data_IF_388885085701
#
_entry.id   IF_388885085701
#
_cell.length_a   1.000
_cell.length_b   1.000
_cell.length_c   1.000
_cell.angle_alpha   90.00
_cell.angle_beta   90.00
_cell.angle_gamma   90.00
#
_symmetry.space_group_name_H-M   'P 1'
#
loop_
_entity.id
_entity.type
_entity.pdbx_description
1 polymer ?
#
# COMPACT_ATOMS: atom_id res chain seq x y z
N UNK A 1 -3.02 -16.10 6.68
CA UNK A 1 -3.44 -14.79 6.02
C UNK A 1 -3.08 -14.85 4.75
N UNK A 2 -3.81 -14.49 3.70
CA UNK A 2 -3.24 -14.33 2.02
C UNK A 2 -3.41 -12.70 1.51
N UNK A 3 -1.62 -12.54 0.94
CA UNK A 3 -1.81 -10.98 0.84
C UNK A 3 -2.36 -11.00 -0.71
N UNK A 4 -1.71 -11.28 -1.46
CA UNK A 4 -2.42 -11.31 -3.04
C UNK A 4 -4.02 -11.27 -2.56
N UNK A 5 -5.35 -11.43 -2.43
CA UNK A 5 -6.71 -10.68 -2.45
C UNK A 5 -6.70 -9.95 -2.11
N UNK A 6 -5.30 -9.07 -1.42
CA UNK A 6 -5.99 -7.79 -1.19
C UNK A 6 -5.41 -7.18 -1.87
N UNK A 7 -4.18 -7.19 -2.51
CA UNK A 7 -3.39 -6.43 -3.64
C UNK A 7 -3.72 -6.77 -5.20
N UNK A 8 -4.37 -7.72 -5.50
CA UNK A 8 -4.58 -8.01 -6.79
C UNK A 8 -6.55 -8.20 -6.80
N UNK A 9 -7.05 -7.48 -5.82
CA UNK A 9 -8.62 -8.07 -5.55
C UNK A 9 -9.08 -8.55 -6.50
N UNK A 10 -9.25 -7.49 -7.83
CA UNK A 10 -10.18 -8.02 -8.78
C UNK A 10 -9.72 -8.70 -9.88
N UNK A 11 -8.39 -8.95 -9.92
CA UNK A 11 -7.50 -10.26 -10.61
C UNK A 11 -8.35 -11.42 -9.99
N UNK A 12 -7.86 -11.72 -8.77
CA UNK A 12 -8.18 -13.03 -7.94
C UNK A 12 -10.12 -13.08 -8.11
N UNK A 13 -10.38 -12.39 -7.77
CA UNK A 13 -11.95 -12.49 -7.67
C UNK A 13 -12.67 -13.11 -8.77
N UNK A 14 -11.77 -12.64 -10.40
CA UNK A 14 -12.42 -12.97 -11.57
C UNK A 14 -12.02 -14.49 -11.73
N UNK A 15 -10.58 -15.42 -11.08
CA UNK A 15 -10.02 -16.52 -11.63
C UNK A 15 -10.96 -17.62 -10.41
N UNK A 16 -11.56 -16.97 -8.96
CA UNK A 16 -11.98 -17.86 -8.03
C UNK A 16 -13.19 -17.69 -7.93
N UNK A 17 -14.01 -16.71 -8.01
CA UNK A 17 -15.17 -16.35 -7.81
C UNK A 17 -15.21 -15.07 -6.69
N UNK A 18 -16.25 -14.91 -6.12
CA UNK A 18 -16.55 -14.61 -4.16
C UNK A 18 -16.30 -15.97 -3.39
N UNK A 19 -16.90 -16.88 -3.62
CA UNK A 19 -16.84 -17.74 -2.72
C UNK A 19 -15.76 -18.32 -2.28
N UNK A 20 -14.45 -18.32 -3.22
CA UNK A 20 -12.89 -18.47 -3.57
C UNK A 20 -12.36 -17.22 -2.37
N UNK A 21 -12.79 -16.41 -1.90
CA UNK A 21 -12.02 -15.28 -1.68
C UNK A 21 -13.26 -14.68 -0.13
N UNK A 22 -14.63 -15.03 -0.21
CA UNK A 22 -14.37 -15.01 0.92
C UNK A 22 -14.15 -15.33 2.39
N UNK A 23 -14.37 -14.11 3.28
CA UNK A 23 -13.96 -14.23 5.04
C UNK A 23 -12.43 -14.90 5.03
N UNK A 24 -11.80 -14.57 3.88
CA UNK A 24 -9.95 -14.76 3.94
C UNK A 24 -9.75 -13.50 4.25
N UNK A 25 -8.35 -13.67 5.03
CA UNK A 25 -7.78 -12.29 5.73
C UNK A 25 -6.76 -12.07 4.50
N UNK A 26 -6.46 -10.55 4.46
CA UNK A 26 -5.74 -10.24 4.24
C UNK A 26 -4.68 -8.32 4.42
N UNK A 27 -4.67 -7.48 3.68
CA UNK A 27 -4.05 -6.40 4.08
C UNK A 27 -5.24 -5.30 3.35
N UNK A 28 -5.76 -4.22 4.08
CA UNK A 28 -5.94 -3.28 3.46
C UNK A 28 -4.97 -2.60 3.09
N UNK A 29 -4.33 -2.91 1.88
CA UNK A 29 -3.54 -1.40 0.78
C UNK A 29 -3.83 0.25 0.73
N UNK A 30 -2.84 0.47 0.26
CA UNK A 30 -3.43 1.61 -0.88
C UNK A 30 -3.75 1.44 -1.87
N UNK A 31 -4.43 2.36 -2.72
CA UNK A 31 -5.30 3.19 -2.23
C UNK A 31 -6.91 3.17 -1.43
N UNK A 32 -7.25 2.08 -1.12
CA UNK A 32 -7.87 1.77 0.27
C UNK A 32 -8.00 2.71 1.36
N UNK A 33 -6.41 1.89 1.59
CA UNK A 33 -6.08 2.96 3.16
C UNK A 33 -5.27 4.09 2.45
N UNK A 34 -5.80 5.51 3.20
CA UNK A 34 -5.36 6.70 2.80
C UNK A 34 -4.08 7.13 3.99
N UNK A 35 -3.20 7.37 3.42
CA UNK A 35 -2.37 7.84 4.58
C UNK A 35 -2.37 9.57 4.43
N UNK A 36 -2.92 10.26 6.05
CA UNK A 36 -3.40 12.05 5.99
C UNK A 36 -2.16 12.85 5.80
N UNK A 37 -0.99 12.40 6.64
CA UNK A 37 -0.10 12.83 6.17
C UNK A 37 1.55 12.82 5.14
N UNK A 38 1.25 12.93 4.16
CA UNK A 38 2.07 13.37 2.80
C UNK A 38 3.25 14.48 3.19
N UNK A 39 4.41 14.04 3.43
CA UNK A 39 5.36 15.63 3.06
C UNK A 39 6.25 15.42 1.68
N UNK A 40 6.38 13.90 1.51
CA UNK A 40 6.65 13.98 -0.22
C UNK A 40 5.70 13.00 -1.30
N UNK A 41 6.56 14.36 -2.33
CA UNK A 41 4.65 13.80 -3.39
C UNK A 41 3.41 14.09 -3.51
N UNK A 42 2.49 13.24 -3.41
CA UNK A 42 1.37 13.47 -3.91
C UNK A 42 0.27 12.74 -2.97
N UNK A 43 -0.64 13.53 -2.12
CA UNK A 43 -1.44 12.13 -1.23
C UNK A 43 -2.58 11.36 -2.26
N UNK A 44 -3.03 10.61 -1.67
CA UNK A 44 -3.75 9.50 -2.44
C UNK A 44 -4.53 9.59 -3.39
N UNK A 45 -6.09 10.31 -3.21
CA UNK A 45 -6.79 11.40 -3.94
C UNK A 45 -5.99 11.89 -5.47
N UNK A 46 -5.22 12.92 -4.62
CA UNK A 46 -4.48 13.46 -6.00
C UNK A 46 -3.47 12.83 -7.16
N UNK A 47 -3.24 11.67 -6.57
CA UNK A 47 -2.39 10.69 -7.50
C UNK A 47 -3.37 10.24 -7.99
N UNK A 48 -4.35 9.51 -7.58
CA UNK A 48 -5.35 8.59 -8.31
C UNK A 48 -5.77 9.30 -9.71
N UNK A 49 -6.55 10.92 -9.51
CA UNK A 49 -6.37 11.90 -10.35
C UNK A 49 -5.82 12.26 -11.29
N UNK A 50 -4.39 12.20 -10.53
CA UNK A 50 -3.36 12.47 -12.05
C UNK A 50 -2.83 11.30 -12.51
N UNK A 51 -2.71 10.31 -11.99
CA UNK A 51 -2.08 9.15 -12.52
C UNK A 51 -3.11 8.31 -14.05
N UNK A 52 -4.64 8.19 -13.17
CA UNK A 52 -5.31 7.64 -13.87
C UNK A 52 -6.74 8.67 -14.30
N UNK A 53 -6.84 9.65 -15.27
CA UNK A 53 -7.80 10.96 -14.69
C UNK A 53 -8.67 10.26 -15.17
N UNK A 54 -9.05 9.60 -16.22
CA UNK A 54 -10.37 8.99 -17.23
C UNK A 54 -11.04 7.72 -16.19
N UNK A 55 -10.48 7.14 -14.98
CA UNK A 55 -10.68 6.07 -14.05
C UNK A 55 -10.22 5.88 -12.82
N UNK A 56 -9.86 6.83 -12.09
CA UNK A 56 -9.18 7.11 -10.87
C UNK A 56 -9.36 5.53 -10.18
N UNK A 57 -10.43 4.92 -10.00
CA UNK A 57 -11.15 3.74 -9.21
C UNK A 57 -9.63 2.96 -9.40
N UNK A 58 -9.38 2.62 -11.09
CA UNK A 58 -8.41 1.11 -11.24
C UNK A 58 -7.41 1.59 -10.49
N UNK A 59 -6.63 2.51 -10.08
CA UNK A 59 -5.19 2.18 -9.53
C UNK A 59 -5.28 1.41 -8.21
N UNK A 60 -4.39 0.70 -8.46
CA UNK A 60 -3.81 -0.22 -7.38
C UNK A 60 -2.78 0.12 -6.60
N UNK A 61 -2.79 -0.83 -5.76
CA UNK A 61 -1.20 -0.78 -4.70
C UNK A 61 -0.03 -1.13 -5.69
N UNK A 62 0.08 -1.77 -6.53
CA UNK A 62 1.47 -2.15 -7.76
C UNK A 62 1.59 -0.16 -8.25
N UNK A 63 0.88 0.66 -8.53
CA UNK A 63 0.84 1.93 -8.99
C UNK A 63 1.20 2.96 -7.97
N UNK A 64 1.00 2.81 -6.70
CA UNK A 64 0.72 3.51 -5.75
C UNK A 64 2.56 3.07 -5.07
N UNK A 65 2.85 1.89 -4.96
CA UNK A 65 4.33 1.30 -5.00
C UNK A 65 5.48 1.71 -5.81
N UNK A 66 5.23 1.93 -6.95
CA UNK A 66 5.72 2.54 -8.08
C UNK A 66 5.86 3.89 -8.02
N UNK A 67 5.04 4.96 -7.81
CA UNK A 67 5.14 6.29 -7.27
C UNK A 67 6.22 5.80 -6.41
N UNK A 68 5.91 5.49 -5.17
CA UNK A 68 6.28 5.68 -3.89
C UNK A 68 7.90 5.60 -4.43
N UNK A 69 8.33 4.37 -4.92
CA UNK A 69 9.47 3.74 -5.41
C UNK A 69 10.06 5.36 -5.87
N UNK A 70 9.46 6.04 -7.08
CA UNK A 70 9.79 7.23 -8.12
C UNK A 70 10.56 8.49 -6.95
N UNK A 71 9.71 8.66 -5.99
CA UNK A 71 9.99 9.46 -5.04
C UNK A 71 10.82 9.44 -3.75
N UNK A 72 11.16 7.66 -3.40
CA UNK A 72 12.31 7.75 -2.32
C UNK A 72 13.58 7.58 -3.51
N UNK A 73 13.51 7.41 -4.62
CA UNK A 73 14.85 7.89 -5.72
C UNK A 73 14.97 9.14 -5.99
N UNK A 74 14.04 9.75 -6.04
CA UNK A 74 14.34 10.96 -6.24
C UNK A 74 14.71 12.30 -4.77
N UNK A 75 14.10 11.88 -4.17
CA UNK A 75 15.40 12.23 -2.94
C UNK A 75 15.90 11.86 -2.39
N UNK A 76 16.69 10.46 -2.36
CA UNK A 76 17.81 10.11 -2.47
C UNK A 76 18.73 10.89 -3.59
N UNK A 77 18.30 10.72 -4.82
CA UNK A 77 19.52 11.83 -5.49
C UNK A 77 19.91 13.16 -4.96
N UNK A 78 18.83 13.42 -4.32
CA UNK A 78 19.04 15.00 -4.22
C UNK A 78 20.21 14.73 -3.29
N UNK A 79 20.32 14.45 -2.41
CA UNK A 79 21.79 14.22 -1.23
C UNK A 79 22.53 13.63 -1.62
N UNK A 80 22.74 12.51 -2.94
CA UNK A 80 23.92 11.56 -3.90
C UNK A 80 24.99 12.39 -4.17
N UNK A 81 25.77 12.32 -4.27
CA UNK A 81 27.54 13.01 -4.37
C UNK A 81 27.51 12.47 -5.70
N UNK A 82 27.32 11.45 -6.21
CA UNK A 82 28.03 10.40 -7.09
C UNK A 82 26.33 9.70 -7.40
N UNK A 83 26.71 8.52 -8.49
CA UNK A 83 25.76 7.49 -8.77
C UNK A 83 26.51 6.61 -8.51
N UNK A 84 27.51 6.40 -8.13
CA UNK A 84 28.17 4.94 -6.81
C UNK A 84 27.10 4.12 -6.55
N UNK A 85 27.56 3.00 -6.57
CA UNK A 85 26.83 2.37 -5.53
C UNK A 85 26.58 2.74 -4.02
N UNK A 86 27.74 2.79 -3.23
CA UNK A 86 27.72 3.64 -1.90
C UNK A 86 27.18 4.86 -2.27
N UNK A 87 27.54 5.91 -2.35
CA UNK A 87 27.02 7.18 -2.43
C UNK A 87 25.43 6.78 -2.49
N UNK A 88 24.63 6.25 -3.53
CA UNK A 88 23.29 6.03 -3.37
C UNK A 88 22.57 5.21 -2.32
N UNK A 89 23.47 4.32 -1.94
CA UNK A 89 23.14 3.84 -0.85
C UNK A 89 23.09 4.61 0.36
N UNK A 90 24.12 5.46 0.63
CA UNK A 90 24.29 6.26 2.01
C UNK A 90 23.24 7.69 1.48
N UNK A 91 22.76 8.14 0.43
CA UNK A 91 21.84 9.10 0.25
C UNK A 91 20.06 8.35 0.47
N UNK A 92 19.97 7.31 0.13
CA UNK A 92 18.54 6.49 0.97
C UNK A 92 18.73 6.35 2.23
N UNK A 93 19.75 5.97 2.87
CA UNK A 93 20.48 5.93 4.72
C UNK A 93 20.05 7.51 5.22
N UNK A 94 20.51 8.46 4.25
CA UNK A 94 20.12 10.20 4.59
C UNK A 94 18.73 10.38 4.63
N UNK A 95 17.81 10.02 4.14
CA UNK A 95 16.27 10.03 3.43
C UNK A 95 15.49 9.11 4.53
N UNK A 96 16.22 7.95 5.16
CA UNK A 96 15.13 7.36 5.95
C UNK A 96 14.34 8.27 7.04
N UNK A 97 13.48 7.41 7.00
CA UNK A 97 12.74 8.13 8.37
C UNK A 97 11.71 9.09 8.01
N UNK A 98 12.70 10.09 6.96
CA UNK A 98 11.95 11.28 7.26
C UNK A 98 10.81 11.61 5.85
N UNK A 99 11.19 10.80 4.88
CA UNK A 99 9.68 10.58 4.09
C UNK A 99 8.36 10.35 4.16
N UNK A 100 6.99 10.81 4.55
CA UNK A 100 6.07 10.47 4.53
C UNK A 100 5.52 10.60 2.79
N UNK A 101 4.74 9.34 2.36
CA UNK A 101 4.09 9.38 1.25
C UNK A 101 2.55 8.67 1.11
N UNK A 102 2.28 8.94 0.31
CA UNK A 102 1.50 7.66 -0.12
C UNK A 102 0.87 6.38 0.74
N UNK A 103 1.90 5.99 0.65
CA UNK A 103 2.14 4.52 1.28
C UNK A 103 2.77 4.33 2.48
N UNK A 104 2.69 5.58 3.15
CA UNK A 104 2.95 5.95 4.52
C UNK A 104 4.63 5.85 4.38
N UNK A 105 5.18 5.67 5.90
CA UNK A 105 6.78 6.01 6.38
C UNK A 105 7.55 5.46 5.54
N UNK A 106 8.29 6.14 4.96
CA UNK A 106 9.97 5.20 4.61
C UNK A 106 10.56 5.02 5.20
N UNK A 107 11.22 4.41 5.79
CA UNK A 107 12.27 3.80 6.84
C UNK A 107 13.25 2.66 6.25
N UNK A 108 14.72 2.49 6.40
CA UNK A 108 15.09 1.14 6.03
C UNK A 108 15.64 0.46 7.65
N UNK A 109 15.81 -0.25 7.90
CA UNK A 109 16.60 -1.28 9.37
C UNK A 109 18.10 -1.30 8.65
N UNK A 110 18.30 -1.60 9.74
CA UNK A 110 20.02 -2.09 9.19
C UNK A 110 20.36 -2.85 8.29
N UNK A 111 19.78 -4.13 7.92
CA UNK A 111 19.86 -4.54 6.81
C UNK A 111 19.51 -3.98 5.63
N UNK A 112 18.81 -2.80 5.53
CA UNK A 112 18.21 -2.28 4.15
C UNK A 112 17.56 -2.89 4.09
N UNK A 113 16.09 -3.00 4.25
CA UNK A 113 15.13 -3.77 4.57
C UNK A 113 14.00 -2.22 4.53
N UNK A 114 13.22 -2.44 3.65
CA UNK A 114 12.40 -1.23 4.01
C UNK A 114 10.78 -1.76 5.39
N UNK A 115 11.31 -0.67 5.96
CA UNK A 115 9.86 -0.63 7.27
C UNK A 115 9.46 0.59 7.33
N UNK A 116 8.09 0.37 8.13
CA UNK A 116 7.21 1.67 8.25
C UNK A 116 6.07 1.45 7.65
N UNK A 117 6.26 1.05 6.40
CA UNK A 117 4.46 0.84 5.49
C UNK A 117 3.33 -0.19 6.86
N UNK A 118 2.71 0.67 7.57
CA UNK A 118 1.72 -0.18 8.22
C UNK A 118 0.65 -0.57 8.02
N UNK A 119 0.21 -1.49 6.98
CA UNK A 119 -1.02 -2.11 6.75
C UNK A 119 -2.02 -2.51 7.85
N UNK A 120 -3.01 -2.12 7.58
CA UNK A 120 -4.04 -2.80 8.72
C UNK A 120 -4.27 -4.41 8.00
N UNK A 121 -4.93 -4.91 8.61
CA UNK A 121 -5.40 -6.48 8.38
C UNK A 121 -6.82 -5.91 8.42
N UNK A 122 -7.50 -6.87 6.86
CA UNK A 122 -8.70 -7.02 5.89
C UNK A 122 -9.27 -7.73 6.30
N UNK A 123 -10.61 -7.76 5.60
CA UNK A 123 -10.68 -9.41 5.48
C UNK A 123 -11.81 -8.85 4.68
N UNK A 124 -12.04 -10.08 3.34
CA UNK A 124 -13.09 -9.35 2.30
C UNK A 124 -14.27 -10.47 2.62
N UNK A 125 -15.54 -9.39 2.89
CA UNK A 125 -16.39 -10.23 2.71
C UNK A 125 -17.71 -9.95 2.08
N UNK A 126 -18.36 -11.01 1.85
CA UNK A 126 -19.54 -11.54 0.51
C UNK A 126 -20.67 -10.08 0.33
N UNK A 127 -20.44 -10.07 -0.91
CA UNK A 127 -21.37 -8.32 -1.48
C UNK A 127 -21.86 -8.60 -2.27
N UNK A 128 -23.16 -9.37 -2.72
CA UNK A 128 -23.78 -9.95 -3.91
C UNK A 128 -22.87 -10.68 -4.51
N UNK A 129 -22.62 -10.52 -5.53
CA UNK A 129 -21.69 -11.53 -6.92
C UNK A 129 -20.03 -10.96 -6.37
N UNK A 130 -19.89 -10.13 -5.64
CA UNK A 130 -18.04 -10.13 -5.32
C UNK A 130 -17.88 -9.86 -4.24
N UNK A 131 -16.77 -10.23 -3.72
CA UNK A 131 -16.22 -9.73 -2.28
C UNK A 131 -16.04 -7.84 -2.12
N UNK A 132 -16.21 -7.67 -1.19
CA UNK A 132 -15.59 -6.25 -0.40
C UNK A 132 -14.64 -6.32 0.91
N UNK A 133 -13.35 -5.28 0.35
CA UNK A 133 -11.96 -5.31 1.43
C UNK A 133 -12.90 -4.59 2.60
N UNK A 134 -12.86 -5.15 4.37
CA UNK A 134 -13.33 -4.34 4.92
C UNK A 134 -11.86 -4.32 5.85
N UNK A 135 -11.62 -3.50 6.82
CA UNK A 135 -10.18 -3.35 7.44
C UNK A 135 -10.87 -3.88 8.59
N UNK A 136 -10.40 -4.88 9.76
CA UNK A 136 -10.94 -5.71 10.91
C UNK A 136 -9.48 -5.74 12.12
N UNK A 137 -8.35 -4.81 11.54
CA UNK A 137 -7.59 -4.56 12.88
C UNK A 137 -6.80 -3.13 12.17
N UNK A 138 -6.09 -2.44 12.96
CA UNK A 138 -6.53 -2.28 14.39
C UNK A 138 -7.88 -1.62 14.74
N UNK A 139 -8.19 -1.87 15.85
CA UNK A 139 -9.52 -1.51 16.10
C UNK A 139 -10.12 -0.04 16.30
N UNK A 140 -8.60 0.59 15.91
CA UNK A 140 -9.35 2.43 16.12
C UNK A 140 -9.27 2.66 14.32
N UNK A 141 -9.28 1.84 13.66
CA UNK A 141 -9.14 1.95 12.12
C UNK A 141 -10.22 0.54 11.77
N UNK A 142 -10.79 -0.17 12.61
CA UNK A 142 -11.56 -1.33 11.75
C UNK A 142 -12.85 -0.77 11.61
N UNK A 143 -13.31 -1.09 10.20
CA UNK A 143 -14.57 -0.96 9.53
C UNK A 143 -15.60 -2.19 9.67
N UNK A 144 -15.09 -2.87 10.06
CA UNK A 144 -16.05 -4.75 10.59
C UNK A 144 -15.19 -5.48 11.68
N UNK A 145 -15.94 -6.14 11.93
CA UNK A 145 -15.80 -7.16 13.39
C UNK A 145 -15.31 -8.56 12.10
N UNK A 146 -13.98 -8.85 12.36
CA UNK A 146 -13.28 -10.16 12.21
C UNK A 146 -14.30 -11.66 12.48
N UNK A 147 -14.75 -12.18 11.14
CA UNK A 147 -15.19 -13.89 11.47
C UNK A 147 -14.39 -14.33 11.56
N UNK A 148 -14.60 -15.47 12.65
CA UNK A 148 -13.51 -16.66 12.27
C UNK A 148 -14.30 -17.57 13.65
N UNK A 149 -13.91 -19.41 12.63
CA UNK A 149 -13.52 -19.89 12.01
C UNK A 149 -14.34 -18.93 10.24
N UNK A 150 -13.54 -18.99 9.15
CA UNK A 150 -14.36 -18.77 8.28
C UNK A 150 -15.56 -19.79 7.69
N UNK A 151 -16.53 -19.51 7.57
CA UNK A 151 -18.18 -20.04 7.61
C UNK A 151 -18.05 -21.65 6.40
#
# INVERSE_FOLDING_TARGET
>A
MTVYPGLLHQLLETDVGQAGLAYTFSYGFPPLVAYNSVNEGLGTSAFASAFAPSDPASVNFADVAGYQTGLVIQAALAHAPSLSQLALRNAVAAVSGSLRTLDGSFKINAEGAQVGELLPVAQLFPSGSTTKIELVYPPTSATHSPVYPAP
#
